data_IF_133547689377
#
_entry.id   IF_133547689377
#
_cell.length_a   1.000
_cell.length_b   1.000
_cell.length_c   1.000
_cell.angle_alpha   90.00
_cell.angle_beta   90.00
_cell.angle_gamma   90.00
#
_symmetry.space_group_name_H-M   'P 1'
#
loop_
_entity.id
_entity.type
_entity.pdbx_description
1 polymer ?
#
# COMPACT_ATOMS: atom_id res chain seq x y z
N UNK A 1 -10.79 16.73 32.26
CA UNK A 1 -10.70 16.75 30.60
C UNK A 1 -11.97 15.38 30.29
N UNK A 2 -12.62 16.49 29.67
CA UNK A 2 -14.39 15.54 29.04
C UNK A 2 -13.64 14.58 27.92
N UNK A 3 -13.72 13.17 27.69
CA UNK A 3 -13.59 12.71 26.59
C UNK A 3 -14.69 12.57 26.05
N UNK A 4 -14.33 13.44 24.57
CA UNK A 4 -14.85 13.32 23.39
C UNK A 4 -14.64 12.12 22.20
N UNK A 5 -15.74 12.59 21.39
CA UNK A 5 -15.98 11.80 20.27
C UNK A 5 -14.30 12.18 19.59
N UNK A 6 -14.10 13.26 19.17
CA UNK A 6 -12.69 13.42 18.10
C UNK A 6 -11.82 13.25 19.30
N UNK A 7 -11.66 13.38 20.28
CA UNK A 7 -10.61 13.02 21.35
C UNK A 7 -10.39 11.04 20.96
N UNK A 8 -11.25 10.47 20.97
CA UNK A 8 -11.44 9.06 21.12
C UNK A 8 -10.91 8.49 19.25
N UNK A 9 -11.75 9.04 18.55
CA UNK A 9 -11.10 9.25 16.90
C UNK A 9 -9.65 9.48 16.39
N UNK A 10 -8.92 10.49 17.35
CA UNK A 10 -7.84 10.32 17.18
C UNK A 10 -6.59 9.31 17.80
N UNK A 11 -7.35 8.64 19.19
CA UNK A 11 -6.38 7.92 20.22
C UNK A 11 -6.89 6.40 19.15
N UNK A 12 -8.06 6.16 18.18
CA UNK A 12 -8.13 5.05 17.80
C UNK A 12 -7.43 5.10 16.75
N UNK A 13 -6.94 6.27 15.44
CA UNK A 13 -6.37 5.95 14.53
C UNK A 13 -4.94 6.00 15.45
N UNK A 14 -4.18 6.33 16.69
CA UNK A 14 -2.70 6.18 16.96
C UNK A 14 -2.76 4.69 17.58
N UNK A 15 -3.85 4.27 18.11
CA UNK A 15 -3.58 2.64 18.10
C UNK A 15 -3.43 1.69 17.11
N UNK A 16 -4.30 1.97 15.99
CA UNK A 16 -4.31 1.36 15.21
C UNK A 16 -2.71 1.87 13.75
N UNK A 17 -1.95 2.59 13.76
CA UNK A 17 -0.67 3.14 13.35
C UNK A 17 -0.13 2.52 13.92
N UNK A 18 -0.10 2.11 15.57
CA UNK A 18 1.25 2.12 16.02
C UNK A 18 1.02 0.23 15.99
N UNK A 19 0.31 -0.58 15.64
CA UNK A 19 -0.30 -1.46 15.42
C UNK A 19 0.47 -2.15 13.83
N UNK A 20 0.34 -1.43 13.06
CA UNK A 20 0.91 -1.25 11.44
C UNK A 20 2.17 -1.27 12.24
N UNK A 21 2.81 -0.26 12.59
CA UNK A 21 4.07 0.14 12.48
C UNK A 21 5.06 -1.03 13.60
N UNK A 22 4.74 -1.71 14.28
CA UNK A 22 5.02 -3.03 15.11
C UNK A 22 4.78 -3.80 14.30
N UNK A 23 3.54 -4.12 13.54
CA UNK A 23 3.39 -5.15 12.28
C UNK A 23 4.62 -5.17 11.62
N UNK A 24 5.05 -3.95 10.91
CA UNK A 24 6.46 -3.99 10.01
C UNK A 24 7.92 -4.50 10.40
N UNK A 25 7.61 -3.64 11.47
CA UNK A 25 8.88 -3.94 12.27
C UNK A 25 9.72 -5.24 12.88
N UNK A 26 8.28 -5.93 12.93
CA UNK A 26 8.41 -7.85 13.32
C UNK A 26 8.63 -8.07 12.49
N UNK A 27 8.00 -7.77 11.01
CA UNK A 27 8.07 -8.59 9.72
C UNK A 27 9.29 -7.70 9.20
N UNK A 28 10.17 -7.14 9.44
CA UNK A 28 10.72 -6.71 8.92
C UNK A 28 12.27 -5.87 9.82
N UNK A 29 12.70 -6.57 10.35
CA UNK A 29 13.28 -5.50 11.68
C UNK A 29 14.23 -4.14 11.35
N UNK A 30 14.64 -4.09 10.21
CA UNK A 30 15.58 -3.02 9.46
C UNK A 30 14.72 -1.99 8.91
N UNK A 31 13.30 -1.85 9.05
CA UNK A 31 12.56 -0.77 9.46
C UNK A 31 12.43 -0.12 10.37
N UNK A 32 12.93 -0.83 11.70
CA UNK A 32 12.66 0.08 12.88
C UNK A 32 12.67 1.47 13.07
N UNK A 33 14.35 2.08 11.94
CA UNK A 33 14.78 3.29 12.14
C UNK A 33 13.99 4.26 11.18
N UNK A 34 13.13 3.52 10.00
CA UNK A 34 12.94 4.02 8.92
C UNK A 34 11.24 4.26 8.82
N UNK A 35 10.87 3.53 9.49
CA UNK A 35 8.77 4.06 10.08
C UNK A 35 8.58 4.87 10.32
N UNK A 36 8.71 6.06 9.75
CA UNK A 36 8.49 7.44 10.30
C UNK A 36 7.03 7.12 10.76
N UNK A 37 6.36 8.06 11.83
CA UNK A 37 4.96 8.60 11.63
C UNK A 37 5.19 9.89 11.89
N UNK A 38 3.60 10.85 10.66
CA UNK A 38 3.71 12.00 11.18
C UNK A 38 2.55 12.29 12.06
N UNK A 39 2.82 13.69 12.46
CA UNK A 39 2.88 13.90 13.83
C UNK A 39 1.08 14.92 13.59
N UNK A 40 0.74 14.77 12.56
CA UNK A 40 -0.82 15.26 12.52
C UNK A 40 -1.93 14.32 11.84
N UNK A 41 -1.01 13.50 11.19
CA UNK A 41 -1.89 12.51 10.62
C UNK A 41 -1.88 11.05 10.46
N UNK A 42 -2.96 10.70 10.52
CA UNK A 42 -2.50 8.81 10.58
C UNK A 42 -2.21 8.64 9.56
N UNK A 43 -0.79 8.98 9.47
CA UNK A 43 -0.22 8.21 8.32
C UNK A 43 1.46 8.09 8.88
N UNK A 44 2.09 6.84 8.00
CA UNK A 44 3.46 6.34 8.45
C UNK A 44 4.21 6.71 6.82
N UNK A 45 5.67 7.13 7.10
CA UNK A 45 6.41 7.19 5.72
C UNK A 45 7.92 6.24 6.18
N UNK A 46 8.10 5.82 5.09
CA UNK A 46 9.16 4.30 4.23
C UNK A 46 9.98 5.35 3.89
N UNK A 47 11.26 5.88 3.53
CA UNK A 47 11.78 6.35 2.77
C UNK A 47 12.53 4.92 2.03
N UNK A 48 12.86 5.40 0.71
CA UNK A 48 13.27 4.23 -0.15
C UNK A 48 15.25 5.21 -0.31
N UNK A 49 15.81 3.69 -0.50
CA UNK A 49 17.02 4.39 -0.62
C UNK A 49 17.27 5.30 -2.45
N UNK A 50 16.22 4.90 -3.29
CA UNK A 50 15.86 5.14 -4.75
C UNK A 50 15.03 5.20 -4.75
N UNK A 51 14.37 6.77 -4.92
CA UNK A 51 12.74 6.79 -5.56
C UNK A 51 12.00 7.87 -4.36
N UNK A 52 10.72 7.68 -4.34
CA UNK A 52 10.27 8.67 -3.51
C UNK A 52 10.01 7.59 -1.90
N UNK A 53 8.97 8.02 -1.16
CA UNK A 53 8.85 7.55 0.01
C UNK A 53 7.70 6.49 -0.20
N UNK A 54 7.53 5.14 0.72
CA UNK A 54 6.48 4.76 0.59
C UNK A 54 5.36 5.62 1.45
N UNK A 55 4.36 5.45 1.37
CA UNK A 55 3.30 5.81 2.31
C UNK A 55 1.55 4.97 2.79
N UNK A 56 1.65 4.69 3.85
CA UNK A 56 0.48 3.94 4.55
C UNK A 56 -0.25 5.30 5.06
N UNK A 57 -1.49 5.48 4.66
CA UNK A 57 -2.73 6.46 5.19
C UNK A 57 -3.80 5.99 5.45
N UNK A 58 -4.48 6.83 6.49
CA UNK A 58 -5.58 6.54 6.72
C UNK A 58 -6.83 7.24 6.00
N UNK A 59 -7.50 7.02 5.04
CA UNK A 59 -8.31 7.80 4.26
C UNK A 59 -9.89 7.96 5.07
N UNK A 60 -10.39 8.92 5.00
CA UNK A 60 -11.61 9.23 5.58
C UNK A 60 -12.53 9.01 4.36
N UNK A 61 -12.60 8.77 3.51
CA UNK A 61 -13.19 8.39 2.09
C UNK A 61 -13.28 7.02 1.68
N UNK A 62 -14.17 6.46 1.27
CA UNK A 62 -14.69 4.84 0.91
C UNK A 62 -15.82 4.44 0.99
N UNK A 63 -16.59 3.64 0.55
CA UNK A 63 -17.43 3.17 0.57
C UNK A 63 -18.04 2.22 1.92
N UNK A 64 -16.67 1.49 1.89
CA UNK A 64 -16.55 0.78 3.62
C UNK A 64 -16.27 1.66 4.50
N UNK A 65 -15.80 3.11 4.53
CA UNK A 65 -15.85 3.85 6.18
C UNK A 65 -13.99 4.00 5.69
N UNK A 66 -13.68 4.38 6.97
CA UNK A 66 -12.19 4.19 7.14
C UNK A 66 -11.35 3.46 7.02
N UNK A 67 -10.58 3.58 5.36
CA UNK A 67 -9.75 2.73 5.59
C UNK A 67 -7.96 3.14 5.42
N UNK A 68 -7.36 2.15 5.31
CA UNK A 68 -5.81 1.86 5.36
C UNK A 68 -5.25 1.53 3.82
N UNK A 69 -5.11 2.70 3.58
CA UNK A 69 -4.16 3.06 1.97
C UNK A 69 -2.71 2.82 2.27
N UNK A 70 -2.18 1.97 1.07
CA UNK A 70 -0.76 2.21 0.52
C UNK A 70 -0.41 2.61 -0.48
N UNK A 71 0.54 4.05 -0.90
CA UNK A 71 0.70 4.78 -1.72
C UNK A 71 2.05 3.77 -2.31
N UNK A 72 2.45 3.28 -2.90
CA UNK A 72 3.77 2.72 -3.75
C UNK A 72 3.81 4.00 -4.75
N UNK A 73 5.37 4.44 -5.04
CA UNK A 73 5.34 5.50 -6.23
C UNK A 73 6.09 4.80 -7.57
N UNK A 74 5.63 5.12 -8.12
CA UNK A 74 5.63 4.89 -9.60
C UNK A 74 5.31 6.13 -10.50
N UNK A 75 6.30 5.65 -11.95
CA UNK A 75 5.95 6.92 -13.00
C UNK A 75 5.04 6.56 -13.87
N UNK A 76 3.94 7.33 -14.67
CA UNK A 76 3.66 8.84 -13.77
C UNK A 76 3.24 9.28 -12.79
N UNK A 77 2.52 7.79 -12.22
CA UNK A 77 2.00 8.62 -11.20
C UNK A 77 1.72 7.72 -9.95
N UNK A 78 1.76 7.98 -8.92
CA UNK A 78 2.03 7.08 -7.28
C UNK A 78 0.71 5.70 -7.88
N UNK A 79 0.86 4.88 -7.92
CA UNK A 79 0.00 3.47 -7.28
C UNK A 79 -0.67 3.57 -5.93
N UNK A 80 -2.06 3.51 -5.80
CA UNK A 80 -2.69 3.27 -3.97
C UNK A 80 -3.29 1.61 -4.39
N UNK A 81 -3.22 1.57 -3.33
CA UNK A 81 -3.59 0.13 -2.49
C UNK A 81 -4.54 0.04 -1.43
N UNK A 82 -5.65 0.15 -1.48
CA UNK A 82 -6.84 -0.31 -0.58
C UNK A 82 -6.26 -1.85 0.50
N UNK A 83 -6.25 -1.61 1.99
CA UNK A 83 -5.87 -2.70 2.41
C UNK A 83 -6.35 -2.97 3.61
N UNK A 84 -7.59 -3.86 3.45
CA UNK A 84 -8.83 -4.31 4.12
C UNK A 84 -8.50 -4.52 5.70
N UNK A 85 -7.24 -5.38 6.45
CA UNK A 85 -6.48 -5.70 7.43
C UNK A 85 -4.68 -4.96 7.52
N UNK A 86 -4.26 -5.23 8.57
CA UNK A 86 -2.90 -5.10 8.87
C UNK A 86 -2.17 -6.03 7.98
N UNK A 87 -2.22 -7.49 8.11
CA UNK A 87 -1.56 -7.99 6.99
C UNK A 87 -1.20 -7.67 5.76
N UNK A 88 -2.53 -7.33 5.13
CA UNK A 88 -2.25 -6.56 3.65
C UNK A 88 -1.93 -5.35 3.51
N UNK A 89 -1.41 -4.49 4.83
CA UNK A 89 -0.50 -3.29 4.51
C UNK A 89 1.22 -4.04 4.45
N UNK A 90 0.91 -4.88 5.84
CA UNK A 90 2.68 -5.23 5.88
C UNK A 90 3.25 -6.29 4.37
N UNK A 91 2.43 -7.14 3.18
CA UNK A 91 2.65 -7.50 2.20
C UNK A 91 2.85 -6.42 1.58
N UNK A 92 2.27 -5.82 1.11
CA UNK A 92 1.74 -4.46 -0.25
C UNK A 92 3.17 -3.50 0.21
N UNK A 93 3.62 -3.10 1.46
CA UNK A 93 4.82 -2.73 1.93
C UNK A 93 5.95 -3.40 1.59
N UNK A 94 5.96 -4.58 2.42
CA UNK A 94 7.37 -5.14 1.71
C UNK A 94 7.75 -5.60 0.73
N UNK A 95 6.57 -5.53 -0.31
CA UNK A 95 6.92 -6.12 -1.81
C UNK A 95 7.28 -4.22 -2.71
N UNK A 96 6.64 -3.51 -2.09
CA UNK A 96 7.01 -2.15 -2.16
C UNK A 96 8.48 -1.80 -2.18
N UNK A 97 9.04 -1.95 -0.94
CA UNK A 97 10.55 -1.91 -0.29
C UNK A 97 11.53 -2.92 -1.11
N UNK A 98 10.90 -4.18 -1.26
CA UNK A 98 11.59 -5.12 -1.96
C UNK A 98 11.95 -4.88 -3.25
N UNK A 99 10.89 -3.94 -4.34
CA UNK A 99 11.25 -3.75 -5.47
C UNK A 99 10.64 -4.77 -6.44
N UNK A 100 10.00 -5.79 -5.75
CA UNK A 100 8.69 -6.58 -6.27
C UNK A 100 7.74 -5.52 -6.81
N UNK A 101 7.61 -5.26 -8.16
CA UNK A 101 6.62 -4.65 -8.61
C UNK A 101 5.74 -5.50 -8.82
N UNK A 102 4.82 -4.77 -7.87
CA UNK A 102 3.37 -5.73 -7.51
C UNK A 102 2.66 -6.13 -9.10
N UNK A 103 3.24 -7.27 -9.69
CA UNK A 103 2.91 -7.50 -10.76
C UNK A 103 1.58 -7.69 -10.75
N UNK A 104 0.74 -6.34 -11.67
CA UNK A 104 -0.64 -6.66 -12.44
C UNK A 104 -1.53 -8.30 -12.13
N UNK A 105 -2.44 -8.17 -11.49
CA UNK A 105 -3.75 -9.12 -12.19
C UNK A 105 -3.38 -9.96 -13.62
N UNK A 106 -3.42 -11.13 -13.87
CA UNK A 106 -2.79 -11.39 -15.23
C UNK A 106 -4.27 -11.11 -15.87
N UNK A 107 -3.38 -9.98 -17.06
CA UNK A 107 -4.20 -9.47 -18.62
C UNK A 107 -5.04 -10.86 -18.86
N UNK A 108 -6.92 -11.24 -18.64
CA UNK A 108 -7.31 -12.04 -19.13
C UNK A 108 -7.29 -12.40 -21.04
N UNK A 109 -6.31 -11.09 -21.44
CA UNK A 109 -6.34 -10.95 -22.62
C UNK A 109 -5.24 -12.22 -24.10
N UNK A 110 -4.39 -13.06 -23.04
CA UNK A 110 -3.75 -13.79 -23.99
C UNK A 110 -4.29 -14.91 -24.35
N UNK A 111 -5.35 -14.92 -25.60
CA UNK A 111 -5.75 -16.08 -25.98
C UNK A 111 -6.06 -15.67 -27.23
N UNK A 112 -5.53 -16.27 -28.15
CA UNK A 112 -5.73 -16.81 -29.79
C UNK A 112 -5.70 -15.71 -30.34
N UNK A 113 -3.88 -15.19 -30.85
CA UNK A 113 -3.71 -14.86 -32.76
C UNK A 113 -2.80 -15.89 -32.34
N UNK A 114 -2.79 -17.50 -33.02
CA UNK A 114 -2.27 -17.76 -34.07
C UNK A 114 -2.77 -19.11 -35.27
N UNK A 115 -2.80 -19.01 -36.41
CA UNK A 115 -2.44 -19.65 -37.34
C UNK A 115 -2.61 -18.96 -38.71
N UNK A 116 -1.77 -18.10 -39.15
CA UNK A 116 -1.38 -17.85 -40.87
C UNK A 116 -1.09 -19.07 -41.17
N UNK A 117 -1.43 -20.25 -42.03
CA UNK A 117 -1.16 -20.40 -43.30
C UNK A 117 -1.40 -20.72 -44.50
N UNK A 118 -1.57 -20.12 -45.53
CA UNK A 118 -0.80 -20.30 -46.72
C UNK A 118 -1.33 -19.65 -47.65
N UNK A 119 -0.51 -19.63 -49.17
CA UNK A 119 -1.54 -18.70 -49.97
C UNK A 119 -1.91 -20.21 -51.50
N UNK A 120 -2.60 -20.08 -51.84
CA UNK A 120 -3.15 -20.71 -53.07
C UNK A 120 -3.35 -19.94 -54.47
N UNK A 121 -3.12 -19.70 -55.37
CA UNK A 121 -2.68 -19.39 -56.95
C UNK A 121 -3.64 -20.51 -57.01
N UNK A 122 -4.42 -20.23 -57.56
CA UNK A 122 -5.79 -21.28 -59.11
C UNK A 122 -6.52 -20.22 -59.49
#
# INVERSE_FOLDING_TARGET
MRFTRALADVFGDQLEQDRIRRALIVARPALAELVHADGERPLLRIPRPRGADVLIAKTSEGPAGSQWVVGVPGAPAPTLHEAGNCEDIVRLVLAAVDGAEVAEEPDPAGAADDSRTGPSDG
#
